data_IF_625885931289
#
_entry.id   IF_625885931289
#
_cell.length_a   1.000
_cell.length_b   1.000
_cell.length_c   1.000
_cell.angle_alpha   90.00
_cell.angle_beta   90.00
_cell.angle_gamma   90.00
#
_symmetry.space_group_name_H-M   'P 1'
#
loop_
_entity.id
_entity.type
_entity.pdbx_description
1 polymer ?
#
# COMPACT_ATOMS: atom_id res chain seq x y z
N UNK A 1 25.01 -6.61 -2.42
CA UNK A 1 23.68 -5.14 -2.29
C UNK A 1 22.21 -6.09 -1.58
N UNK A 2 21.61 -6.00 -2.94
CA UNK A 2 20.14 -7.11 -2.69
C UNK A 2 19.93 -7.92 -1.77
N UNK A 3 20.47 -9.25 -2.01
CA UNK A 3 20.33 -10.10 -0.48
C UNK A 3 20.77 -9.30 0.83
N UNK A 4 21.19 -8.82 0.87
CA UNK A 4 21.43 -7.96 1.99
C UNK A 4 20.59 -6.82 2.84
N UNK A 5 19.84 -6.54 2.25
CA UNK A 5 18.78 -5.45 1.82
C UNK A 5 17.51 -6.40 2.29
N UNK A 6 17.22 -7.64 1.63
CA UNK A 6 16.28 -8.41 1.71
C UNK A 6 16.59 -9.28 3.31
N UNK A 7 17.84 -9.63 3.39
CA UNK A 7 18.49 -10.45 4.95
C UNK A 7 18.21 -8.99 5.84
N UNK A 8 17.93 -7.78 5.94
CA UNK A 8 17.66 -6.47 6.71
C UNK A 8 16.21 -6.36 7.06
N UNK A 9 15.49 -6.37 5.87
CA UNK A 9 13.98 -6.56 6.27
C UNK A 9 13.54 -7.51 6.82
N UNK A 10 14.25 -9.10 6.27
CA UNK A 10 13.49 -10.25 7.36
C UNK A 10 13.61 -10.13 8.37
N UNK A 11 14.88 -10.08 9.14
CA UNK A 11 15.12 -9.49 10.55
C UNK A 11 13.86 -8.60 11.21
N UNK A 12 13.79 -7.53 10.31
CA UNK A 12 12.88 -6.00 11.26
C UNK A 12 11.70 -7.02 10.86
N UNK A 13 11.31 -8.31 10.19
CA UNK A 13 9.84 -8.52 10.15
C UNK A 13 9.51 -9.73 11.30
N UNK A 14 10.69 -10.39 11.18
CA UNK A 14 10.63 -11.47 12.51
C UNK A 14 10.54 -10.53 13.74
N UNK A 15 11.78 -9.91 14.15
CA UNK A 15 11.81 -9.19 15.38
C UNK A 15 10.42 -8.19 15.19
N UNK A 16 9.46 -7.82 14.73
CA UNK A 16 8.15 -7.14 14.55
C UNK A 16 7.35 -7.96 14.85
N UNK A 17 7.09 -9.69 14.41
CA UNK A 17 6.43 -10.69 14.84
C UNK A 17 6.48 -10.69 16.38
N UNK A 18 7.70 -10.94 16.72
CA UNK A 18 8.13 -11.54 18.43
C UNK A 18 8.07 -10.60 19.35
N UNK A 19 7.61 -8.83 19.13
CA UNK A 19 7.20 -7.92 19.68
C UNK A 19 5.59 -7.89 20.35
N UNK A 20 4.85 -8.39 19.19
CA UNK A 20 3.57 -8.96 18.94
C UNK A 20 2.96 -10.20 19.77
N UNK A 21 3.68 -10.63 19.88
CA UNK A 21 3.47 -12.29 19.80
C UNK A 21 2.93 -12.64 21.36
N UNK A 22 2.51 -11.63 21.99
CA UNK A 22 1.73 -12.07 23.24
C UNK A 22 0.55 -10.85 23.96
N UNK A 23 0.10 -9.99 22.77
CA UNK A 23 -0.97 -8.72 21.98
C UNK A 23 -1.76 -9.57 21.74
N UNK A 24 -1.84 -11.18 20.99
CA UNK A 24 -3.45 -11.63 20.90
C UNK A 24 -4.44 -10.76 20.05
N UNK A 25 -3.41 -9.76 18.74
CA UNK A 25 -4.40 -8.99 18.55
C UNK A 25 -4.45 -9.97 16.85
N UNK A 26 -6.02 -10.42 16.95
CA UNK A 26 -6.21 -11.26 15.68
C UNK A 26 -6.01 -10.74 14.09
N UNK A 27 -6.09 -9.41 14.29
CA UNK A 27 -5.93 -8.31 12.71
C UNK A 27 -4.37 -8.39 12.78
N UNK A 28 -3.77 -8.13 13.28
CA UNK A 28 -2.31 -8.30 13.61
C UNK A 28 -1.81 -9.28 12.88
N UNK A 29 -2.52 -10.69 14.04
CA UNK A 29 -2.07 -12.41 13.07
C UNK A 29 -2.17 -12.36 11.61
N UNK A 30 -3.39 -12.19 11.34
CA UNK A 30 -3.98 -12.23 9.67
C UNK A 30 -2.72 -11.37 9.08
N UNK A 31 -2.49 -10.08 9.38
CA UNK A 31 -1.70 -9.35 8.48
C UNK A 31 -0.05 -9.71 8.23
N UNK A 32 0.19 -10.13 9.25
CA UNK A 32 1.49 -11.35 9.53
C UNK A 32 1.94 -12.26 8.33
N UNK A 33 0.40 -13.05 8.88
CA UNK A 33 0.17 -14.28 7.60
C UNK A 33 0.04 -14.00 6.28
N UNK A 34 -0.32 -13.05 6.41
CA UNK A 34 -0.61 -12.09 4.95
C UNK A 34 0.94 -11.68 4.36
N UNK A 35 1.87 -11.01 4.75
CA UNK A 35 2.85 -10.59 4.62
C UNK A 35 3.86 -12.04 4.56
N UNK A 36 3.71 -12.72 5.19
CA UNK A 36 4.94 -13.90 5.55
C UNK A 36 4.65 -14.68 3.84
N UNK A 37 3.31 -14.81 3.29
CA UNK A 37 2.86 -15.71 1.96
C UNK A 37 3.44 -15.03 0.67
N UNK A 38 3.77 -13.68 1.00
CA UNK A 38 4.07 -12.61 -0.09
C UNK A 38 5.31 -12.08 0.16
N UNK A 39 6.32 -12.58 1.34
CA UNK A 39 7.40 -11.76 1.47
C UNK A 39 8.15 -11.31 0.43
N UNK A 40 8.62 -12.89 -0.50
CA UNK A 40 9.56 -12.87 -1.57
C UNK A 40 9.05 -11.70 -2.37
N UNK A 41 7.86 -11.70 -2.73
CA UNK A 41 7.47 -10.73 -3.59
C UNK A 41 7.64 -8.94 -2.85
N UNK A 42 7.01 -8.60 -1.98
CA UNK A 42 7.17 -7.46 -1.29
C UNK A 42 8.88 -6.78 -1.26
N UNK A 43 9.62 -8.07 -0.98
CA UNK A 43 11.21 -7.91 -0.64
C UNK A 43 12.24 -7.45 -2.19
N UNK A 44 10.97 -7.83 -3.23
CA UNK A 44 11.72 -7.79 -4.35
C UNK A 44 11.07 -6.20 -4.98
N UNK A 45 10.34 -5.62 -4.82
CA UNK A 45 10.10 -4.76 -4.86
C UNK A 45 10.51 -3.16 -3.88
N UNK A 46 10.86 -3.83 -2.99
CA UNK A 46 11.58 -2.44 -1.82
C UNK A 46 12.96 -2.58 -2.15
N UNK A 47 13.06 -1.66 -3.55
CA UNK A 47 14.01 -1.04 -3.85
C UNK A 47 14.42 0.62 -4.15
N UNK A 48 15.08 0.92 -2.98
CA UNK A 48 15.68 2.51 -3.23
C UNK A 48 14.37 3.54 -4.26
N UNK A 49 14.47 2.99 -5.68
CA UNK A 49 14.21 3.79 -6.69
C UNK A 49 12.93 3.81 -6.48
N UNK A 50 12.27 2.80 -5.88
CA UNK A 50 10.68 2.63 -5.83
C UNK A 50 10.22 2.93 -4.64
N UNK A 51 10.92 4.04 -3.80
CA UNK A 51 10.79 4.60 -2.73
C UNK A 51 9.47 5.84 -2.85
N UNK A 52 8.45 5.37 -2.60
CA UNK A 52 7.32 6.32 -2.84
C UNK A 52 7.11 7.47 -1.14
N UNK A 53 7.23 8.35 -1.12
CA UNK A 53 7.25 9.10 0.13
C UNK A 53 5.15 9.14 0.90
N UNK A 54 5.37 8.44 2.02
CA UNK A 54 4.27 8.56 2.32
C UNK A 54 3.18 9.38 2.63
N UNK A 55 3.21 10.68 2.24
CA UNK A 55 2.55 12.09 2.06
C UNK A 55 2.01 11.91 0.32
N UNK A 56 2.89 11.31 -0.14
CA UNK A 56 2.21 10.89 -1.76
C UNK A 56 1.53 9.79 -1.70
N UNK A 57 1.76 8.83 -0.72
CA UNK A 57 0.75 7.92 -0.70
C UNK A 57 -0.32 8.25 -0.77
N UNK A 58 -0.37 8.86 0.73
CA UNK A 58 -1.84 9.39 1.29
C UNK A 58 -2.24 10.49 0.40
N UNK A 59 -1.78 11.56 0.03
CA UNK A 59 -2.11 12.21 -0.86
C UNK A 59 -3.27 11.29 -2.11
N UNK A 60 -2.69 10.53 -3.23
CA UNK A 60 -3.05 9.69 -3.88
C UNK A 60 -4.55 8.90 -3.35
N UNK A 61 -4.10 8.26 -2.36
CA UNK A 61 -5.52 7.01 -1.58
C UNK A 61 -6.53 8.63 -1.34
N UNK A 62 -6.77 9.85 -0.72
CA UNK A 62 -6.81 10.88 -0.95
C UNK A 62 -7.82 11.27 -1.92
N UNK A 63 -7.06 11.60 -3.13
CA UNK A 63 -7.57 11.51 -4.38
C UNK A 63 -8.65 10.81 -4.64
N UNK A 64 -8.12 9.22 -4.91
CA UNK A 64 -9.23 7.79 -5.01
C UNK A 64 -10.14 8.14 -4.55
N UNK A 65 -10.35 8.05 -3.20
CA UNK A 65 -11.54 8.15 -2.20
C UNK A 65 -12.19 9.62 -2.56
N UNK A 66 -11.84 10.72 -3.15
CA UNK A 66 -12.92 11.76 -4.02
C UNK A 66 -13.41 11.34 -4.83
N UNK A 67 -12.59 10.92 -6.35
CA UNK A 67 -13.11 10.08 -7.44
C UNK A 67 -14.12 8.95 -7.19
N UNK A 68 -13.98 8.43 -6.02
CA UNK A 68 -15.15 7.03 -5.58
C UNK A 68 -16.28 7.90 -5.50
N UNK A 69 -16.43 8.92 -4.30
CA UNK A 69 -17.33 9.23 -3.73
C UNK A 69 -17.98 10.47 -5.20
N UNK A 70 -17.35 10.92 -5.82
CA UNK A 70 -18.12 11.68 -7.01
C UNK A 70 -18.70 10.63 -8.00
N UNK A 71 -18.17 9.82 -8.11
CA UNK A 71 -18.80 8.54 -9.35
C UNK A 71 -19.96 7.62 -8.30
N UNK A 72 -20.03 7.46 -6.95
CA UNK A 72 -21.08 7.55 -6.03
C UNK A 72 -22.66 7.17 -6.99
N UNK A 73 -23.07 5.97 -7.62
CA UNK A 73 -24.15 5.99 -8.01
C UNK A 73 -24.14 5.79 -9.96
N UNK A 74 -23.13 6.13 -9.99
CA UNK A 74 -22.68 6.20 -11.77
C UNK A 74 -22.30 4.70 -11.96
N UNK A 75 -23.61 4.00 -13.40
CA UNK A 75 -23.35 2.97 -13.36
C UNK A 75 -22.15 2.69 -14.67
N UNK A 76 -21.64 4.15 -15.02
CA UNK A 76 -20.99 3.52 -16.41
C UNK A 76 -19.86 3.78 -16.47
N UNK A 77 -18.61 2.66 -16.78
CA UNK A 77 -17.30 2.98 -16.47
C UNK A 77 -16.77 4.06 -17.14
N UNK A 78 -17.41 4.49 -18.18
CA UNK A 78 -16.61 5.83 -18.66
C UNK A 78 -17.05 6.96 -18.19
N UNK A 79 -18.07 7.42 -17.21
CA UNK A 79 -17.71 8.47 -16.29
C UNK A 79 -16.62 8.43 -15.42
N UNK A 80 -16.40 6.83 -14.81
CA UNK A 80 -15.66 6.83 -13.81
C UNK A 80 -14.35 7.25 -14.38
N UNK A 81 -13.76 6.34 -15.75
CA UNK A 81 -12.33 6.86 -16.67
C UNK A 81 -12.53 8.33 -16.82
N UNK A 82 -13.05 8.96 -17.38
CA UNK A 82 -13.37 10.60 -17.30
C UNK A 82 -12.90 11.11 -15.82
N UNK A 83 -13.38 10.78 -14.84
CA UNK A 83 -13.15 11.68 -13.62
C UNK A 83 -11.67 10.87 -12.73
N UNK A 84 -10.89 9.87 -13.52
CA UNK A 84 -9.37 9.41 -13.42
C UNK A 84 -8.77 10.60 -13.88
N UNK A 85 -9.03 10.36 -15.37
CA UNK A 85 -8.31 11.54 -16.52
C UNK A 85 -7.80 13.19 -16.15
N UNK A 86 -9.21 13.39 -15.22
CA UNK A 86 -9.42 14.79 -15.63
C UNK A 86 -8.72 15.31 -13.58
N UNK A 87 -8.32 14.32 -12.80
CA UNK A 87 -8.48 14.46 -11.40
C UNK A 87 -7.41 15.25 -11.01
N UNK A 88 -6.13 15.25 -12.17
CA UNK A 88 -5.18 16.19 -12.16
C UNK A 88 -5.02 17.42 -12.80
N UNK A 89 -6.17 18.00 -13.66
CA UNK A 89 -6.22 19.14 -14.46
C UNK A 89 -6.33 20.37 -13.10
N UNK A 90 -5.87 20.98 -13.07
CA UNK A 90 -6.35 22.20 -12.69
C UNK A 90 -7.71 22.51 -12.78
N UNK A 91 -8.18 23.59 -11.32
CA UNK A 91 -9.81 23.70 -11.25
C UNK A 91 -9.91 24.92 -12.37
N UNK A 92 -10.79 25.11 -12.78
CA UNK A 92 -11.12 26.12 -13.59
C UNK A 92 -11.74 27.25 -12.92
#
# INVERSE_FOLDING_TARGET
MELYVRGSARRFFDNGKALLKWQRLKPYEKFAELVERHFDGIAAFCKPENKASLGFVEALNNKIRVIQRQAYGSRVEEYLRHKILTCMLPDI
#
